data_IF_406123692103
#
_entry.id   IF_406123692103
#
_cell.length_a   1.000
_cell.length_b   1.000
_cell.length_c   1.000
_cell.angle_alpha   90.00
_cell.angle_beta   90.00
_cell.angle_gamma   90.00
#
_symmetry.space_group_name_H-M   'P 1'
#
loop_
_entity.id
_entity.type
_entity.pdbx_description
1 polymer ?
#
# COMPACT_ATOMS: atom_id res chain seq x y z
N UNK A 1 3.65 14.42 14.39
CA UNK A 1 3.88 12.60 15.05
C UNK A 1 2.79 11.83 15.71
N UNK A 2 2.28 10.67 14.93
CA UNK A 2 1.29 9.98 15.44
C UNK A 2 2.16 9.07 16.34
N UNK A 3 2.40 9.11 17.33
CA UNK A 3 3.18 8.13 18.57
C UNK A 3 2.10 7.89 19.65
N UNK A 4 0.92 8.27 19.91
CA UNK A 4 -0.11 7.53 21.12
C UNK A 4 -1.21 6.50 20.96
N UNK A 5 -0.90 5.80 19.76
CA UNK A 5 -2.25 4.27 19.52
C UNK A 5 -1.15 3.85 19.00
N UNK A 6 -1.45 2.97 19.46
CA UNK A 6 -0.82 0.98 19.17
C UNK A 6 -1.60 1.14 17.25
N UNK A 7 -1.06 2.37 16.38
CA UNK A 7 -1.41 1.90 15.05
C UNK A 7 -0.17 1.84 13.88
N UNK A 8 -0.25 0.75 13.67
CA UNK A 8 0.50 0.80 12.57
C UNK A 8 0.44 1.60 10.73
N UNK A 9 1.77 2.44 10.77
CA UNK A 9 2.02 3.13 9.99
C UNK A 9 3.06 2.86 9.28
N UNK A 10 2.43 2.25 7.83
CA UNK A 10 3.62 1.97 6.79
C UNK A 10 3.68 3.81 6.04
N UNK A 11 4.79 4.14 6.00
CA UNK A 11 5.52 5.24 4.78
C UNK A 11 6.08 4.11 3.61
N UNK A 12 5.37 5.05 2.36
CA UNK A 12 6.04 4.52 1.15
C UNK A 12 6.46 5.78 0.58
N UNK A 13 7.33 6.09 -0.61
CA UNK A 13 7.59 6.82 -1.22
C UNK A 13 7.41 6.27 -2.50
N UNK A 14 7.47 7.22 -3.76
CA UNK A 14 7.77 7.15 -5.44
C UNK A 14 9.19 6.83 -5.42
N UNK A 15 9.99 7.79 -5.20
CA UNK A 15 11.12 8.14 -5.66
C UNK A 15 12.44 6.90 -4.35
N UNK A 16 13.11 6.32 -4.69
CA UNK A 16 14.09 5.71 -4.25
C UNK A 16 15.27 6.80 -3.16
N UNK A 17 15.00 7.65 -3.79
CA UNK A 17 16.14 9.01 -2.85
C UNK A 17 15.43 9.20 -1.89
N UNK A 18 13.84 9.71 -2.24
CA UNK A 18 13.32 9.95 -1.21
C UNK A 18 13.01 8.77 0.37
N UNK A 19 13.20 7.87 -0.34
CA UNK A 19 12.91 6.51 0.71
C UNK A 19 14.09 6.13 1.65
N UNK A 20 15.34 6.89 1.75
CA UNK A 20 16.43 7.26 1.84
C UNK A 20 16.36 8.05 3.40
N UNK A 21 15.79 9.16 3.32
CA UNK A 21 14.89 10.01 4.29
C UNK A 21 13.67 9.36 5.24
N UNK A 22 13.15 8.46 4.89
CA UNK A 22 11.78 7.69 5.72
C UNK A 22 12.66 6.69 6.65
N UNK A 23 12.39 6.45 7.75
CA UNK A 23 12.53 5.27 8.61
C UNK A 23 11.90 4.22 8.47
N UNK A 24 12.38 3.68 8.04
CA UNK A 24 13.18 2.15 7.03
C UNK A 24 11.98 2.30 5.67
N UNK A 25 12.38 3.29 4.95
CA UNK A 25 11.54 4.03 3.47
C UNK A 25 12.14 2.79 2.58
N UNK A 26 10.50 2.21 1.80
CA UNK A 26 10.74 2.19 0.82
C UNK A 26 10.09 2.30 -0.39
N UNK A 27 10.17 1.92 -1.38
CA UNK A 27 9.61 2.73 -2.73
C UNK A 27 8.32 2.35 -2.67
N UNK A 28 7.15 2.91 -3.24
CA UNK A 28 5.88 2.09 -2.93
C UNK A 28 6.16 0.92 -3.62
N UNK A 29 7.27 1.06 -5.06
CA UNK A 29 7.34 -0.11 -5.76
C UNK A 29 7.49 -1.10 -5.44
N UNK A 30 8.66 -1.09 -4.59
CA UNK A 30 9.30 -2.04 -4.35
C UNK A 30 8.39 -3.06 -3.22
N UNK A 31 7.17 -1.78 -2.03
CA UNK A 31 7.33 -2.12 -1.09
C UNK A 31 5.59 -3.24 -1.39
N UNK A 32 5.28 -2.70 -2.58
CA UNK A 32 4.04 -3.03 -2.99
C UNK A 32 4.24 -4.13 -3.83
N UNK A 33 5.43 -4.61 -4.67
CA UNK A 33 5.51 -5.12 -5.91
C UNK A 33 4.62 -4.84 -6.93
N UNK A 34 4.62 -3.56 -7.13
CA UNK A 34 3.68 -2.79 -8.31
C UNK A 34 4.06 -3.44 -9.77
N UNK A 35 3.56 -3.91 -10.87
CA UNK A 35 4.21 -4.20 -11.75
C UNK A 35 4.52 -3.00 -12.46
N UNK A 36 5.41 -3.28 -13.38
CA UNK A 36 6.23 -2.04 -14.11
C UNK A 36 5.40 -1.58 -15.46
N UNK A 37 4.47 -2.99 -15.95
CA UNK A 37 3.48 -2.73 -17.02
C UNK A 37 2.11 -1.86 -15.99
N UNK A 38 2.27 -1.22 -15.84
CA UNK A 38 0.72 -0.59 -15.45
C UNK A 38 -0.44 -0.54 -16.42
N UNK A 39 -1.47 -1.40 -16.42
CA UNK A 39 -2.09 -1.78 -17.25
C UNK A 39 -4.00 -1.43 -16.20
N UNK A 40 -4.76 -1.59 -16.75
CA UNK A 40 -6.18 -0.96 -15.88
C UNK A 40 -6.38 -2.16 -14.77
N UNK A 41 -6.40 -3.37 -15.45
CA UNK A 41 -6.82 -4.37 -14.69
C UNK A 41 -5.81 -4.88 -14.02
N UNK A 42 -4.27 -4.91 -13.67
CA UNK A 42 -3.21 -5.25 -12.86
C UNK A 42 -3.39 -5.31 -11.39
N UNK A 43 -3.06 -6.10 -10.65
CA UNK A 43 -3.27 -6.54 -9.57
C UNK A 43 -1.41 -6.18 -8.81
N UNK A 44 -1.70 -5.52 -8.03
CA UNK A 44 -0.05 -5.39 -6.84
C UNK A 44 0.21 -7.69 -7.36
N UNK A 45 1.53 -7.86 -7.47
CA UNK A 45 1.61 -8.94 -6.74
C UNK A 45 2.04 -9.34 -5.58
N UNK A 46 1.13 -9.27 -4.83
CA UNK A 46 1.28 -9.24 -2.86
C UNK A 46 -0.03 -10.93 -3.33
N UNK A 47 1.01 -11.88 -2.50
CA UNK A 47 0.09 -13.11 -2.34
C UNK A 47 -0.78 -13.20 -0.72
N UNK A 48 -1.97 -13.65 -0.67
CA UNK A 48 -2.53 -14.03 1.17
C UNK A 48 -1.33 -14.51 1.58
N UNK A 49 -1.23 -14.20 2.81
CA UNK A 49 -0.36 -15.55 3.22
C UNK A 49 0.71 -15.00 3.51
N UNK A 50 1.43 -14.28 2.74
CA UNK A 50 2.79 -13.36 2.89
C UNK A 50 2.82 -12.23 3.84
N UNK A 51 4.27 -12.33 4.14
CA UNK A 51 4.61 -11.33 5.16
C UNK A 51 3.88 -10.05 5.16
N UNK A 52 4.14 -9.45 3.84
CA UNK A 52 3.67 -8.42 3.06
C UNK A 52 1.87 -8.48 3.72
N UNK A 53 1.30 -9.14 3.00
CA UNK A 53 0.18 -9.41 3.64
C UNK A 53 -0.76 -9.42 4.85
N UNK A 54 0.02 -10.15 5.26
CA UNK A 54 0.07 -9.87 7.01
C UNK A 54 0.41 -8.31 7.48
N UNK A 55 1.43 -8.15 7.25
CA UNK A 55 1.28 -6.44 7.38
C UNK A 55 0.59 -5.12 6.92
N UNK A 56 0.02 -5.37 6.03
CA UNK A 56 -0.93 -5.23 5.26
C UNK A 56 -2.43 -4.88 6.43
N UNK A 57 -2.60 -6.22 6.55
CA UNK A 57 -4.29 -6.46 7.26
C UNK A 57 -4.16 -5.51 8.57
N UNK A 58 -2.38 -5.24 9.15
CA UNK A 58 -2.04 -4.89 10.60
C UNK A 58 -2.43 -3.72 10.22
N UNK A 59 -2.18 -2.94 9.01
CA UNK A 59 -1.64 -1.73 8.90
C UNK A 59 -2.84 -1.04 8.93
N UNK A 60 -2.99 0.30 9.61
CA UNK A 60 -4.50 1.30 9.69
C UNK A 60 -3.64 2.76 8.66
N UNK A 61 -2.29 3.10 8.53
CA UNK A 61 -2.48 4.11 7.89
C UNK A 61 -1.46 3.69 6.86
N UNK A 62 -1.52 4.19 5.38
CA UNK A 62 -0.38 4.16 4.70
C UNK A 62 -0.15 5.59 4.20
N UNK A 63 0.91 5.94 4.15
CA UNK A 63 1.58 7.38 4.19
C UNK A 63 2.16 7.00 2.59
N UNK A 64 1.78 8.03 1.76
CA UNK A 64 2.36 7.52 0.49
C UNK A 64 2.65 9.62 -0.26
N UNK A 65 4.68 9.48 0.19
CA UNK A 65 5.13 10.87 0.30
C UNK A 65 5.54 10.81 -1.62
N UNK A 66 5.51 12.33 -2.34
CA UNK A 66 5.28 11.64 -3.52
C UNK A 66 4.59 11.08 -4.25
N UNK A 67 3.28 10.82 -3.76
CA UNK A 67 2.45 10.65 -3.86
C UNK A 67 1.30 10.75 -5.74
N UNK A 68 1.58 12.48 -5.69
CA UNK A 68 0.87 12.84 -7.15
C UNK A 68 1.70 12.88 -8.12
N UNK A 69 3.50 12.06 -8.16
CA UNK A 69 3.63 11.92 -9.42
C UNK A 69 3.87 10.06 -9.42
N UNK A 70 3.24 9.80 -8.74
CA UNK A 70 2.82 8.49 -9.10
C UNK A 70 1.81 8.18 -10.43
N UNK A 71 1.83 7.17 -10.97
CA UNK A 71 0.99 7.12 -12.10
C UNK A 71 -0.71 6.49 -11.66
N UNK A 72 -1.87 6.77 -12.24
CA UNK A 72 -2.71 6.88 -11.49
C UNK A 72 -3.18 4.91 -11.25
N UNK A 73 -3.13 4.59 -12.17
CA UNK A 73 -2.79 2.83 -12.03
C UNK A 73 -2.01 2.27 -10.85
N UNK A 74 -1.09 2.55 -10.85
CA UNK A 74 -0.36 2.17 -9.57
C UNK A 74 -1.11 2.39 -8.00
N UNK A 75 -2.16 3.51 -8.24
CA UNK A 75 -2.94 3.78 -7.06
C UNK A 75 -4.36 2.83 -7.06
N UNK A 76 -4.54 2.36 -8.18
CA UNK A 76 -6.10 1.33 -8.92
C UNK A 76 -5.60 0.07 -8.55
N UNK A 77 -4.04 -0.16 -9.16
CA UNK A 77 -4.14 -1.41 -8.78
C UNK A 77 -3.49 -1.66 -7.13
N UNK A 78 -2.91 -0.91 -6.21
CA UNK A 78 -2.43 -1.06 -5.08
C UNK A 78 -3.83 -1.40 -4.38
N UNK A 79 -5.10 -0.25 -4.45
CA UNK A 79 -6.43 -0.45 -4.14
C UNK A 79 -6.83 -1.35 -3.81
N UNK A 80 -6.82 -2.34 -5.72
CA UNK A 80 -7.84 -3.53 -5.78
C UNK A 80 -7.33 -4.59 -5.04
N UNK A 81 -5.91 -4.52 -4.55
CA UNK A 81 -5.08 -5.46 -4.10
C UNK A 81 -5.61 -5.19 -2.54
N UNK A 82 -5.64 -4.26 -2.26
CA UNK A 82 -5.79 -3.90 -0.80
C UNK A 82 -7.28 -4.36 -0.25
N UNK A 83 -8.09 -4.28 -1.03
CA UNK A 83 -9.57 -4.45 -1.13
C UNK A 83 -9.41 -6.28 -1.08
N UNK A 84 -8.52 -6.89 -2.15
CA UNK A 84 -8.58 -7.94 -1.90
C UNK A 84 -8.21 -8.86 -0.95
N UNK A 85 -6.98 -8.23 -0.33
CA UNK A 85 -6.41 -8.89 0.95
C UNK A 85 -7.40 -8.95 2.22
N UNK A 86 -8.01 -6.99 2.38
CA UNK A 86 -9.05 -7.01 3.59
C UNK A 86 -10.24 -8.07 3.16
N UNK A 87 -11.13 -8.07 1.91
CA UNK A 87 -12.32 -8.72 1.75
C UNK A 87 -12.48 -10.19 2.11
N UNK A 88 -11.22 -11.10 2.17
CA UNK A 88 -11.14 -12.49 2.63
C UNK A 88 -11.33 -12.61 3.95
N UNK A 89 -11.02 -11.35 4.68
CA UNK A 89 -11.29 -11.45 6.32
C UNK A 89 -12.28 -10.87 6.98
N UNK A 90 -13.08 -9.81 6.28
CA UNK A 90 -14.63 -9.17 6.87
C UNK A 90 -15.39 -9.33 5.44
N UNK A 91 -16.59 -10.14 5.87
CA UNK A 91 -16.92 -9.97 4.14
C UNK A 91 -18.43 -8.71 4.59
N UNK A 92 -17.97 -7.76 5.19
CA UNK A 92 -18.82 -6.73 5.75
C UNK A 92 -18.19 -5.71 5.04
N UNK A 93 -17.07 -4.94 4.48
CA UNK A 93 -16.46 -3.70 4.02
C UNK A 93 -16.13 -3.81 2.61
N UNK A 94 -17.37 -3.30 2.14
CA UNK A 94 -17.04 -3.39 0.84
C UNK A 94 -17.47 -1.47 0.22
N UNK A 95 -17.36 -0.45 0.92
CA UNK A 95 -17.45 0.80 0.93
C UNK A 95 -16.03 1.37 2.04
N UNK A 96 -15.11 1.51 1.94
CA UNK A 96 -14.44 2.17 2.36
C UNK A 96 -12.97 2.79 1.23
N UNK A 97 -13.21 3.87 0.90
CA UNK A 97 -12.39 4.54 0.04
C UNK A 97 -12.00 5.12 0.59
N UNK A 98 -9.98 5.20 0.71
CA UNK A 98 -8.93 5.78 1.38
C UNK A 98 -9.41 7.29 1.20
N UNK A 99 -9.20 7.91 2.27
CA UNK A 99 -9.00 9.37 2.52
C UNK A 99 -7.95 9.76 3.09
#
# INVERSE_FOLDING_TARGET
MIRSRKQIVLPVTSSGIAALLLPNGRTAHSRFNIPLKLSEDKLCNIKPGTMLAELIEKTDLIIWDEAPMTHKHAFEALDKTLRDIISKKKPSTKEQTFG
#
